data_IF_249158605022
#
_entry.id   IF_249158605022
#
_cell.length_a   1.000
_cell.length_b   1.000
_cell.length_c   1.000
_cell.angle_alpha   90.00
_cell.angle_beta   90.00
_cell.angle_gamma   90.00
#
_symmetry.space_group_name_H-M   'P 1'
#
loop_
_entity.id
_entity.type
_entity.pdbx_description
1 polymer ?
#
# COMPACT_ATOMS: atom_id res chain seq x y z
N UNK A 1 -6.67 -27.15 -10.52
CA UNK A 1 -5.89 -26.41 -9.83
C UNK A 1 -5.26 -25.10 -10.80
N UNK A 2 -6.04 -23.64 -10.65
CA UNK A 2 -5.42 -22.77 -11.45
C UNK A 2 -4.13 -22.12 -11.43
N UNK A 3 -4.12 -21.59 -12.84
CA UNK A 3 -2.68 -21.35 -12.61
C UNK A 3 -2.20 -19.47 -11.54
N UNK A 4 -3.06 -18.87 -11.03
CA UNK A 4 -3.39 -18.41 -9.86
C UNK A 4 -2.92 -18.95 -8.53
N UNK A 5 -3.64 -19.70 -8.39
CA UNK A 5 -3.94 -21.47 -6.99
C UNK A 5 -2.14 -21.74 -7.16
N UNK A 6 -1.55 -21.70 -8.46
CA UNK A 6 -0.28 -22.89 -8.26
C UNK A 6 0.41 -21.35 -7.77
N UNK A 7 0.27 -20.17 -8.27
CA UNK A 7 1.16 -19.38 -8.12
C UNK A 7 1.34 -18.76 -6.50
N UNK A 8 0.08 -18.65 -5.58
CA UNK A 8 -0.09 -18.98 -4.44
C UNK A 8 0.36 -19.66 -3.40
N UNK A 9 0.71 -20.41 -3.76
CA UNK A 9 1.14 -22.03 -3.45
C UNK A 9 2.41 -21.70 -3.40
N UNK A 10 3.15 -21.65 -4.63
CA UNK A 10 4.08 -21.21 -4.91
C UNK A 10 4.47 -19.67 -3.95
N UNK A 11 3.94 -18.61 -4.25
CA UNK A 11 4.21 -17.68 -3.31
C UNK A 11 4.77 -17.67 -1.98
N UNK A 12 3.79 -18.83 -1.04
CA UNK A 12 3.34 -19.18 0.41
C UNK A 12 4.47 -19.82 0.74
N UNK A 13 5.03 -21.10 0.17
CA UNK A 13 6.27 -21.76 0.42
C UNK A 13 8.01 -21.45 -0.20
N UNK A 14 7.84 -20.23 -0.97
CA UNK A 14 9.05 -20.06 -1.65
C UNK A 14 9.50 -19.51 -0.34
N UNK A 15 11.33 -19.22 -0.25
CA UNK A 15 11.97 -18.42 0.79
C UNK A 15 12.13 -16.99 0.35
N UNK A 16 12.17 -16.53 -1.14
CA UNK A 16 11.90 -15.02 -1.41
C UNK A 16 10.87 -14.53 -1.19
N UNK A 17 9.35 -15.18 -0.39
CA UNK A 17 8.07 -14.21 -0.15
C UNK A 17 8.51 -14.59 1.35
N UNK A 18 8.82 -13.11 2.13
CA UNK A 18 8.98 -12.55 3.31
C UNK A 18 8.02 -12.12 4.15
N UNK A 19 7.56 -12.57 5.27
CA UNK A 19 6.45 -11.96 5.95
C UNK A 19 6.44 -10.78 6.84
N UNK A 20 5.14 -9.98 6.12
CA UNK A 20 4.97 -8.59 6.62
C UNK A 20 3.43 -8.61 6.75
N UNK A 21 3.45 -7.08 7.39
CA UNK A 21 1.64 -6.73 7.89
C UNK A 21 1.47 -5.93 7.25
N UNK A 22 0.05 -5.44 6.81
CA UNK A 22 -0.66 -4.88 6.10
C UNK A 22 -1.40 -4.00 7.18
N UNK A 23 -1.51 -3.10 7.51
CA UNK A 23 -2.25 -2.09 8.14
C UNK A 23 -3.52 -1.30 7.00
N UNK A 24 -4.56 -1.54 7.55
CA UNK A 24 -5.77 -0.72 6.53
C UNK A 24 -6.42 -0.11 7.73
N UNK A 25 -6.27 1.22 7.51
CA UNK A 25 -7.08 2.75 8.45
C UNK A 25 -8.44 2.63 7.54
N UNK A 26 -9.71 2.19 7.88
CA UNK A 26 -10.91 2.84 7.54
C UNK A 26 -11.67 3.84 8.58
N UNK A 27 -12.41 4.25 8.00
CA UNK A 27 -13.37 5.58 8.93
C UNK A 27 -14.43 6.60 8.24
N UNK A 28 -14.88 7.96 9.21
CA UNK A 28 -15.46 8.68 7.74
C UNK A 28 -14.04 9.39 7.51
N UNK A 29 -14.18 9.56 6.30
CA UNK A 29 -13.43 10.72 5.58
C UNK A 29 -13.15 12.11 6.31
N UNK A 30 -12.26 12.43 6.44
CA UNK A 30 -12.67 14.31 6.77
C UNK A 30 -12.70 15.31 6.19
N UNK A 31 -13.29 16.27 6.59
CA UNK A 31 -13.92 16.96 5.40
C UNK A 31 -13.08 17.90 4.84
N UNK A 32 -11.67 17.97 5.83
CA UNK A 32 -10.28 18.76 5.13
C UNK A 32 -9.85 17.84 4.29
N UNK A 33 -9.71 16.85 3.84
CA UNK A 33 -9.53 16.08 2.53
C UNK A 33 -9.95 16.74 1.24
N UNK A 34 -11.57 16.45 1.45
CA UNK A 34 -12.23 16.85 0.17
C UNK A 34 -11.90 18.21 -0.46
N UNK A 35 -11.38 19.17 1.11
CA UNK A 35 -11.44 20.47 0.69
C UNK A 35 -9.79 21.03 0.12
N UNK A 36 -9.09 19.97 0.39
CA UNK A 36 -7.53 20.59 0.41
C UNK A 36 -7.09 20.03 -1.11
N UNK A 37 -8.03 19.11 -2.08
CA UNK A 37 -7.85 19.04 -3.28
C UNK A 37 -8.68 19.13 -3.97
N UNK A 38 -9.74 20.30 -3.97
CA UNK A 38 -10.57 21.48 -4.63
C UNK A 38 -10.13 22.28 -5.16
N UNK A 39 -10.78 22.62 -6.49
CA UNK A 39 -10.52 24.40 -6.82
C UNK A 39 -10.48 25.28 -5.93
N UNK A 40 -11.04 25.49 -4.83
CA UNK A 40 -11.62 25.91 -3.97
C UNK A 40 -11.62 25.56 -2.43
N UNK A 41 -10.51 25.66 -2.10
CA UNK A 41 -10.11 24.74 -0.37
C UNK A 41 -10.92 25.63 0.46
N UNK A 42 -12.70 25.53 1.14
CA UNK A 42 -12.74 25.33 2.57
C UNK A 42 -12.38 25.76 4.09
N UNK A 43 -11.18 24.97 3.70
CA UNK A 43 -11.21 24.72 4.79
C UNK A 43 -9.54 25.59 5.70
N UNK A 44 -9.42 26.25 5.66
CA UNK A 44 -8.00 26.51 5.97
C UNK A 44 -7.15 26.42 7.54
N UNK A 45 -5.90 26.69 7.87
CA UNK A 45 -5.21 26.23 9.00
C UNK A 45 -5.68 26.84 9.88
N UNK A 46 -6.86 28.03 9.87
CA UNK A 46 -7.08 28.61 10.41
C UNK A 46 -8.70 28.39 10.95
N UNK A 47 -9.06 27.73 9.98
CA UNK A 47 -10.83 26.48 10.65
C UNK A 47 -10.13 25.64 11.50
N UNK A 48 -9.13 24.66 10.96
CA UNK A 48 -8.04 23.95 12.16
C UNK A 48 -8.09 24.19 13.17
N UNK A 49 -7.42 25.32 13.38
CA UNK A 49 -7.03 25.90 15.09
C UNK A 49 -8.30 25.67 15.74
N UNK A 50 -9.12 26.32 15.03
CA UNK A 50 -10.71 26.54 15.85
C UNK A 50 -11.79 25.19 15.77
N UNK A 51 -11.28 24.01 14.78
CA UNK A 51 -11.98 22.93 15.11
C UNK A 51 -11.33 22.02 15.75
N UNK A 52 -10.54 21.55 16.22
CA UNK A 52 -9.87 20.24 17.12
C UNK A 52 -10.58 18.99 17.10
N UNK A 53 -12.14 19.08 17.47
CA UNK A 53 -12.60 17.86 16.93
C UNK A 53 -12.81 17.32 15.33
N UNK A 54 -12.97 18.21 14.83
CA UNK A 54 -12.69 17.92 13.22
C UNK A 54 -11.04 17.71 12.88
N UNK A 55 -9.85 18.16 13.81
CA UNK A 55 -9.00 17.88 13.25
C UNK A 55 -8.26 15.94 13.91
N UNK A 56 -8.98 15.68 14.32
CA UNK A 56 -8.65 14.28 15.17
C UNK A 56 -8.56 13.37 14.08
N UNK A 57 -8.50 13.73 12.92
CA UNK A 57 -8.05 12.62 11.48
C UNK A 57 -6.23 13.15 11.90
N UNK A 58 -5.41 13.20 12.30
CA UNK A 58 -4.51 13.31 13.07
C UNK A 58 -3.34 13.47 11.83
N UNK A 59 -4.19 13.77 10.22
CA UNK A 59 -2.78 13.82 9.70
C UNK A 59 -3.50 12.62 8.48
N UNK A 60 -4.44 10.87 8.83
CA UNK A 60 -4.46 10.62 8.22
C UNK A 60 -5.43 10.68 7.27
N UNK A 61 -6.34 12.02 7.57
CA UNK A 61 -7.36 12.35 6.65
C UNK A 61 -8.91 11.39 7.26
N UNK A 62 -9.08 10.49 8.25
CA UNK A 62 -10.22 9.84 8.59
C UNK A 62 -10.04 9.89 10.17
N UNK A 63 -11.43 10.10 10.34
CA UNK A 63 -12.32 10.12 11.86
C UNK A 63 -12.62 9.11 12.21
N UNK A 64 -12.62 8.95 13.72
CA UNK A 64 -13.02 7.78 13.91
C UNK A 64 -12.66 6.32 13.27
N UNK A 65 -11.15 5.96 13.35
CA UNK A 65 -10.78 5.17 12.49
C UNK A 65 -10.86 3.95 13.19
N UNK A 66 -10.51 3.07 12.17
CA UNK A 66 -10.50 1.79 12.99
C UNK A 66 -9.40 1.18 11.56
N UNK A 67 -8.09 0.47 12.53
CA UNK A 67 -7.22 -0.40 11.73
C UNK A 67 -7.60 -1.96 11.71
N UNK A 68 -7.57 -2.28 10.28
CA UNK A 68 -7.46 -3.69 10.48
C UNK A 68 -5.90 -4.17 10.03
N UNK A 69 -5.84 -4.95 10.57
CA UNK A 69 -4.11 -5.64 10.41
C UNK A 69 -4.09 -6.96 9.65
N UNK A 70 -3.43 -7.35 8.75
CA UNK A 70 -3.44 -8.45 7.94
C UNK A 70 -2.36 -9.09 7.83
N UNK A 71 -1.84 -9.90 7.93
CA UNK A 71 -0.21 -10.71 7.49
C UNK A 71 -0.81 -11.64 6.53
N UNK A 72 0.63 -11.23 5.90
CA UNK A 72 0.52 -11.64 4.39
C UNK A 72 2.00 -12.31 4.14
N UNK A 73 2.43 -12.99 3.21
CA UNK A 73 3.78 -13.33 2.95
C UNK A 73 3.57 -12.58 1.26
N UNK A 74 4.61 -11.66 0.82
CA UNK A 74 4.88 -11.10 -0.56
C UNK A 74 6.70 -10.72 -0.58
N UNK A 75 6.55 -10.91 -1.78
CA UNK A 75 7.89 -10.37 -2.62
C UNK A 75 8.51 -9.26 -2.62
N UNK A 76 9.61 -8.55 -1.94
CA UNK A 76 9.48 -7.52 -1.92
C UNK A 76 11.29 -7.53 -2.29
N UNK A 77 11.59 -6.36 -3.64
CA UNK A 77 12.48 -6.33 -4.36
C UNK A 77 12.76 -4.43 -4.25
N UNK A 78 14.00 -4.39 -4.50
CA UNK A 78 14.68 -3.24 -4.57
C UNK A 78 14.71 -2.58 -6.50
N UNK A 79 14.48 -1.57 -6.44
CA UNK A 79 13.97 -0.84 -7.56
C UNK A 79 14.93 -1.15 -8.83
N UNK A 80 16.22 -1.37 -8.79
CA UNK A 80 16.96 -2.35 -10.15
C UNK A 80 17.46 -3.53 -10.73
N UNK A 81 15.88 -4.65 -9.40
CA UNK A 81 16.23 -5.49 -9.80
C UNK A 81 14.59 -5.94 -10.22
N UNK A 82 13.40 -5.40 -10.31
CA UNK A 82 12.28 -5.13 -10.58
C UNK A 82 12.16 -6.15 -12.13
N UNK A 83 12.74 -4.97 -12.92
CA UNK A 83 12.52 -5.37 -14.27
C UNK A 83 12.75 -6.97 -14.76
N UNK A 84 14.42 -7.49 -14.01
CA UNK A 84 14.27 -9.01 -14.35
C UNK A 84 13.64 -9.62 -13.89
N UNK A 85 12.72 -9.62 -12.78
CA UNK A 85 12.43 -10.73 -11.72
C UNK A 85 10.61 -10.40 -12.33
N UNK A 86 10.04 -9.21 -12.80
CA UNK A 86 8.49 -9.11 -12.73
C UNK A 86 8.96 -8.59 -14.29
N UNK A 87 8.49 -9.32 -15.44
CA UNK A 87 8.77 -8.67 -16.99
C UNK A 87 7.83 -7.75 -17.05
N UNK A 88 6.83 -8.01 -16.25
CA UNK A 88 5.48 -6.95 -17.17
C UNK A 88 5.37 -5.30 -15.93
N UNK A 89 6.45 -5.46 -15.25
CA UNK A 89 6.86 -3.83 -14.07
C UNK A 89 7.69 -3.34 -14.74
N UNK A 90 8.50 -3.97 -16.00
CA UNK A 90 8.86 -2.70 -16.66
C UNK A 90 8.26 -1.39 -17.37
N UNK A 91 6.56 -1.62 -17.98
CA UNK A 91 6.15 -1.08 -18.48
C UNK A 91 6.14 0.17 -17.56
N UNK A 92 5.07 -0.49 -15.97
CA UNK A 92 4.82 0.23 -14.73
C UNK A 92 5.71 0.72 -14.48
N UNK A 93 7.14 0.45 -14.46
CA UNK A 93 8.21 1.52 -13.55
C UNK A 93 8.55 2.78 -14.54
N UNK A 94 7.93 2.95 -15.83
CA UNK A 94 8.08 4.29 -16.72
C UNK A 94 6.92 4.92 -16.05
N UNK A 95 5.90 4.48 -15.57
CA UNK A 95 4.65 5.33 -15.34
C UNK A 95 4.74 5.64 -13.45
N UNK A 96 5.78 5.24 -13.20
CA UNK A 96 6.23 5.81 -11.79
C UNK A 96 7.38 6.64 -12.34
N UNK A 97 6.93 7.89 -11.65
CA UNK A 97 7.86 9.72 -11.59
C UNK A 97 9.26 8.85 -10.76
N UNK A 98 9.36 9.82 -9.88
CA UNK A 98 10.45 9.65 -8.63
C UNK A 98 10.25 8.31 -7.95
N UNK A 99 11.30 7.36 -8.08
CA UNK A 99 11.83 6.31 -7.74
C UNK A 99 13.09 6.35 -6.47
N UNK A 100 13.24 6.31 -5.55
CA UNK A 100 13.89 6.04 -4.88
C UNK A 100 14.77 4.87 -4.01
N UNK A 101 16.19 5.17 -4.15
CA UNK A 101 17.13 3.93 -3.39
C UNK A 101 16.35 2.96 -2.78
N UNK A 102 15.57 3.72 -1.59
CA UNK A 102 15.22 2.80 -0.78
C UNK A 102 13.63 2.57 -0.45
N UNK A 103 13.49 2.79 -1.53
CA UNK A 103 12.00 2.39 -1.92
C UNK A 103 11.97 1.00 -2.02
N UNK A 104 10.59 -0.04 -2.21
CA UNK A 104 10.75 -1.16 -2.60
C UNK A 104 9.49 -1.71 -3.61
N UNK A 105 9.34 -2.31 -4.51
CA UNK A 105 8.54 -3.19 -5.49
C UNK A 105 7.85 -4.44 -4.06
N UNK A 106 6.89 -4.76 -3.98
CA UNK A 106 5.95 -5.50 -3.80
C UNK A 106 5.37 -6.47 -4.65
N UNK A 107 5.53 -7.30 -5.38
CA UNK A 107 5.25 -8.41 -5.70
C UNK A 107 4.51 -9.84 -4.98
N UNK A 108 2.86 -10.40 -5.63
CA UNK A 108 2.51 -10.94 -4.88
C UNK A 108 2.06 -10.67 -3.41
N UNK A 109 1.04 -11.23 -3.12
CA UNK A 109 -0.01 -10.77 -1.99
C UNK A 109 -0.31 -11.96 -1.35
N UNK A 110 -0.38 -12.96 -0.17
CA UNK A 110 -0.87 -13.70 0.14
C UNK A 110 -1.00 -13.75 1.57
N UNK A 111 -2.18 -13.84 1.78
CA UNK A 111 -2.16 -14.33 3.49
C UNK A 111 -1.59 -14.81 4.04
N UNK A 112 -0.94 -15.03 5.42
CA UNK A 112 -0.38 -16.19 5.94
C UNK A 112 -1.15 -17.29 6.48
N UNK A 113 -2.68 -17.18 7.00
CA UNK A 113 -3.22 -17.83 7.34
C UNK A 113 -4.54 -18.62 6.83
N UNK A 114 -4.84 -17.56 5.89
CA UNK A 114 -5.96 -18.41 4.86
C UNK A 114 -5.76 -18.75 3.15
N UNK A 115 -4.30 -18.25 2.84
CA UNK A 115 -4.06 -18.50 1.37
C UNK A 115 -4.82 -17.61 0.41
N UNK A 116 -5.65 -16.97 0.93
CA UNK A 116 -6.20 -16.12 -0.18
C UNK A 116 -5.07 -14.42 -0.56
N UNK A 117 -5.61 -14.16 -1.57
CA UNK A 117 -5.01 -12.98 -2.43
C UNK A 117 -5.82 -12.15 -1.44
N UNK A 118 -4.04 -10.99 -1.05
CA UNK A 118 -4.75 -9.82 -0.71
C UNK A 118 -4.72 -8.99 -1.31
N UNK A 119 -5.42 -7.69 -1.57
CA UNK A 119 -5.87 -6.90 -2.84
C UNK A 119 -5.06 -5.71 -1.88
N UNK A 120 -4.53 -4.66 -2.65
CA UNK A 120 -4.20 -3.21 -2.39
C UNK A 120 -4.10 -2.59 -3.38
N UNK A 121 -5.61 -2.69 -4.24
CA UNK A 121 -5.76 -1.66 -5.21
C UNK A 121 -6.43 -0.27 -4.43
N UNK A 122 -6.55 0.38 -4.98
CA UNK A 122 -6.89 1.60 -4.10
C UNK A 122 -6.45 1.69 -2.71
N UNK A 123 -5.07 1.46 -2.46
CA UNK A 123 -4.39 1.97 -1.45
C UNK A 123 -3.44 3.43 -1.68
N UNK A 124 -3.53 4.00 -0.43
CA UNK A 124 -3.19 5.38 -0.44
C UNK A 124 -2.58 5.32 0.59
N UNK A 125 -0.91 6.30 0.49
CA UNK A 125 -0.10 6.35 1.22
C UNK A 125 -1.26 6.93 3.07
N UNK A 126 -2.11 7.27 3.26
CA UNK A 126 -2.74 7.42 4.51
C UNK A 126 -3.15 6.58 4.76
N UNK A 127 -4.05 5.38 3.96
CA UNK A 127 -4.71 4.66 4.66
C UNK A 127 -4.09 3.36 4.60
N UNK A 128 -3.40 3.36 4.30
CA UNK A 128 -2.63 1.97 3.83
C UNK A 128 -1.08 1.70 3.99
N UNK A 129 -0.55 1.04 5.12
CA UNK A 129 1.13 0.83 5.72
C UNK A 129 1.07 -1.16 5.51
N UNK A 130 2.40 -0.62 5.11
CA UNK A 130 2.98 -2.01 5.41
C UNK A 130 4.35 -2.43 5.93
N UNK A 131 4.09 -2.89 6.88
CA UNK A 131 5.72 -3.14 7.80
C UNK A 131 6.33 -4.51 7.58
N UNK A 132 7.45 -4.11 7.36
CA UNK A 132 8.31 -5.11 6.97
C UNK A 132 9.64 -5.18 7.27
N UNK A 133 9.86 -6.03 8.36
CA UNK A 133 11.29 -6.00 9.69
C UNK A 133 11.42 -4.43 10.34
N UNK A 134 10.32 -4.48 11.16
CA UNK A 134 10.05 -3.04 11.43
C UNK A 134 10.35 -1.62 11.01
N UNK A 135 10.19 -1.68 9.54
CA UNK A 135 10.13 -0.49 8.34
C UNK A 135 8.97 -0.12 7.94
N UNK A 136 8.17 0.75 8.47
CA UNK A 136 7.11 1.10 7.82
C UNK A 136 6.85 1.74 5.79
N UNK A 137 6.28 1.23 5.13
CA UNK A 137 5.98 1.53 4.07
C UNK A 137 4.72 1.78 3.71
N UNK A 138 4.88 3.07 3.05
CA UNK A 138 3.49 3.77 2.23
C UNK A 138 3.43 3.00 0.85
N UNK A 139 2.03 2.73 0.31
CA UNK A 139 1.91 2.25 -0.74
C UNK A 139 1.52 3.46 -1.61
N UNK A 140 2.45 3.78 -2.16
CA UNK A 140 2.28 5.16 -3.50
C UNK A 140 1.47 4.48 -4.69
N UNK A 141 1.63 3.81 -5.58
CA UNK A 141 1.25 2.94 -6.97
C UNK A 141 1.11 1.61 -6.10
N UNK A 142 -0.39 1.06 -6.65
CA UNK A 142 -0.98 -0.39 -6.95
C UNK A 142 -1.10 -0.93 -8.15
N UNK A 143 -0.92 -2.08 -8.80
CA UNK A 143 -1.23 -2.72 -10.03
C UNK A 143 -1.96 -3.69 -10.18
N UNK A 144 -2.92 -4.28 -10.10
CA UNK A 144 -3.24 -5.91 -10.55
C UNK A 144 -1.97 -6.13 -11.70
N UNK A 145 -2.15 -7.64 -11.12
CA UNK A 145 -1.26 -8.39 -12.12
C UNK A 145 -1.89 -9.94 -12.76
N UNK A 146 -2.51 -9.66 -14.14
CA UNK A 146 -3.48 -10.80 -14.05
C UNK A 146 -2.65 -11.76 -13.98
N UNK A 147 -3.34 -13.03 -12.82
CA UNK A 147 -3.41 -14.02 -13.08
C UNK A 147 -1.98 -14.10 -11.92
N UNK A 148 -0.97 -13.24 -11.60
CA UNK A 148 -0.40 -13.24 -10.50
C UNK A 148 -1.09 -12.34 -9.01
N UNK A 149 -1.76 -12.03 -8.79
CA UNK A 149 -2.56 -10.73 -8.13
C UNK A 149 -2.08 -9.15 -8.21
N UNK A 150 -1.30 -9.16 -7.18
CA UNK A 150 -0.84 -7.21 -7.14
C UNK A 150 0.56 -7.10 -6.79
N UNK A 151 0.79 -6.57 -7.69
CA UNK A 151 2.21 -5.33 -7.30
C UNK A 151 2.00 -4.19 -7.01
N UNK A 152 2.76 -3.66 -5.96
CA UNK A 152 2.68 -2.25 -5.61
C UNK A 152 4.57 -1.84 -5.42
N UNK A 153 4.31 -0.23 -5.97
CA UNK A 153 5.12 0.51 -5.58
C UNK A 153 5.40 0.82 -4.04
N UNK A 154 6.58 0.30 -2.96
CA UNK A 154 6.16 0.83 -1.67
C UNK A 154 7.28 1.66 -1.17
N UNK A 155 7.09 3.14 -0.58
CA UNK A 155 7.86 4.53 -0.34
C UNK A 155 8.19 4.22 1.35
N UNK A 156 9.16 3.99 1.88
CA UNK A 156 9.39 4.14 3.37
C UNK A 156 9.04 5.43 3.96
N UNK A 157 8.62 5.19 5.32
CA UNK A 157 8.23 6.46 6.19
C UNK A 157 9.02 6.51 6.86
N UNK A 158 9.30 7.80 6.96
CA UNK A 158 10.38 8.11 7.85
C UNK A 158 9.77 8.01 9.18
#
# INVERSE_FOLDING_TARGET
>A
MTNQERFLNWLYTNALAETATLAVITGTACPCMISRDSSRPSYSEQWHRDNPGAADCTGTGIISSTTTTTTFKGIFIAPGLVANTIPTMQERLMQIGEIRDDDLFLWGLVNSSTLAVVSILGASEYTHKITRNSIDYSIKTAWEIPQLGYAGHLRRRA
#
